data_IF_357100243934
#
_entry.id   IF_357100243934
#
_cell.length_a   1.000
_cell.length_b   1.000
_cell.length_c   1.000
_cell.angle_alpha   90.00
_cell.angle_beta   90.00
_cell.angle_gamma   90.00
#
_symmetry.space_group_name_H-M   'P 1'
#
loop_
_entity.id
_entity.type
_entity.pdbx_description
1 polymer ?
#
# COMPACT_ATOMS: atom_id res chain seq x y z
N UNK A 1 15.22 -17.49 49.87
CA UNK A 1 16.56 -16.25 49.05
C UNK A 1 15.95 -15.06 50.07
N UNK A 2 17.04 -14.36 50.73
CA UNK A 2 16.40 -13.39 51.09
C UNK A 2 16.06 -12.15 49.99
N UNK A 3 14.76 -11.56 49.84
CA UNK A 3 14.62 -10.38 49.27
C UNK A 3 15.16 -9.38 48.94
N UNK A 4 15.52 -9.42 47.34
CA UNK A 4 16.76 -8.26 47.02
C UNK A 4 15.78 -6.91 47.46
N UNK A 5 16.63 -6.05 47.69
CA UNK A 5 15.88 -4.82 48.65
C UNK A 5 16.35 -3.71 48.00
N UNK A 6 16.14 -2.49 47.46
CA UNK A 6 16.93 -1.35 47.21
C UNK A 6 18.03 -0.88 46.80
N UNK A 7 18.61 -0.99 48.57
CA UNK A 7 20.38 -0.72 48.58
C UNK A 7 21.09 -1.67 48.02
N UNK A 8 20.39 -3.28 47.76
CA UNK A 8 21.64 -4.73 47.71
C UNK A 8 21.32 -3.93 45.81
N UNK A 9 20.48 -3.54 45.65
CA UNK A 9 20.27 -3.25 43.62
C UNK A 9 21.39 -2.28 43.57
N UNK A 10 21.34 -0.88 44.38
CA UNK A 10 22.62 0.19 44.04
C UNK A 10 23.95 -0.21 44.95
N UNK A 11 23.98 -0.86 45.44
CA UNK A 11 25.48 -1.72 45.51
C UNK A 11 25.89 -2.33 44.94
N UNK A 12 25.06 -3.11 43.85
CA UNK A 12 25.29 -4.24 42.89
C UNK A 12 25.79 -3.14 41.51
N UNK A 13 25.08 -2.15 41.30
CA UNK A 13 25.31 -1.01 40.20
C UNK A 13 26.72 -0.42 40.82
N UNK A 14 27.11 0.37 41.91
CA UNK A 14 28.36 0.35 41.98
C UNK A 14 29.53 -0.38 42.01
N UNK A 15 29.10 -1.54 41.82
CA UNK A 15 30.22 -2.32 41.62
C UNK A 15 30.43 -2.53 40.54
N UNK A 16 29.70 -2.50 39.89
CA UNK A 16 29.87 -2.93 37.91
C UNK A 16 29.95 -1.59 37.33
N UNK A 17 29.87 -0.46 38.05
CA UNK A 17 30.24 1.28 37.06
C UNK A 17 31.82 1.17 37.51
N UNK A 18 31.72 1.06 38.89
CA UNK A 18 33.55 0.44 38.91
C UNK A 18 34.25 -0.51 38.50
N UNK A 19 33.78 -1.43 38.34
CA UNK A 19 34.41 -2.49 37.33
C UNK A 19 35.47 -2.48 36.59
N UNK A 20 36.85 -2.67 36.72
CA UNK A 20 37.52 -2.96 34.99
C UNK A 20 37.61 -4.12 34.68
N UNK A 21 37.04 -5.49 35.38
CA UNK A 21 36.95 -6.70 34.88
C UNK A 21 35.81 -6.85 35.29
N UNK A 22 35.16 -8.02 34.56
CA UNK A 22 34.08 -9.01 34.89
C UNK A 22 33.89 -10.24 35.65
N UNK A 23 34.84 -10.57 36.81
CA UNK A 23 35.08 -11.37 37.17
C UNK A 23 33.75 -11.79 37.91
N UNK A 24 34.04 -12.88 38.94
CA UNK A 24 32.87 -13.92 39.41
C UNK A 24 31.75 -12.76 40.11
N UNK A 25 32.33 -11.68 40.92
CA UNK A 25 31.67 -10.97 42.26
C UNK A 25 31.37 -9.58 41.08
N UNK A 26 31.85 -9.03 40.40
CA UNK A 26 31.04 -8.42 39.64
C UNK A 26 29.80 -9.27 38.70
N UNK A 27 30.24 -10.07 38.24
CA UNK A 27 28.86 -11.01 38.02
C UNK A 27 27.77 -11.30 38.28
N UNK A 28 28.14 -11.90 40.04
CA UNK A 28 27.16 -11.87 40.83
C UNK A 28 26.03 -10.04 41.33
N UNK A 29 26.83 -9.54 40.84
CA UNK A 29 26.34 -8.16 41.67
C UNK A 29 25.10 -7.94 40.43
N UNK A 30 25.62 -8.39 39.04
CA UNK A 30 24.78 -7.97 37.49
C UNK A 30 23.10 -8.76 38.09
N UNK A 31 23.76 -10.51 38.21
CA UNK A 31 22.24 -11.52 38.73
C UNK A 31 21.64 -10.71 40.38
N UNK A 32 22.48 -9.89 41.07
CA UNK A 32 21.35 -9.35 42.09
C UNK A 32 20.78 -8.28 41.16
N UNK A 33 21.25 -7.17 40.82
CA UNK A 33 20.24 -6.52 39.55
C UNK A 33 19.16 -7.22 39.22
N UNK A 34 19.23 -8.49 38.19
CA UNK A 34 18.40 -9.04 37.97
C UNK A 34 17.16 -9.41 38.44
N UNK A 35 17.90 -9.92 39.32
CA UNK A 35 16.82 -10.17 40.63
C UNK A 35 16.25 -9.37 41.15
N UNK A 36 16.40 -8.04 41.17
CA UNK A 36 15.22 -6.82 41.52
C UNK A 36 13.74 -6.85 40.81
N UNK A 37 13.90 -7.35 39.56
CA UNK A 37 12.84 -7.92 38.80
C UNK A 37 11.73 -8.71 39.64
N UNK A 38 11.88 -8.95 40.87
CA UNK A 38 11.47 -10.36 41.29
C UNK A 38 11.04 -9.42 42.77
N UNK A 39 11.54 -8.61 43.06
CA UNK A 39 11.22 -7.73 44.33
C UNK A 39 9.90 -6.39 44.52
N UNK A 40 9.80 -5.49 45.05
CA UNK A 40 9.03 -4.74 44.99
C UNK A 40 8.88 -3.83 43.86
N UNK A 41 7.93 -2.83 44.19
CA UNK A 41 8.07 -1.86 43.17
C UNK A 41 8.99 -0.97 42.99
N UNK A 42 9.62 -0.58 43.68
CA UNK A 42 10.82 -0.05 43.27
C UNK A 42 12.32 -0.60 43.02
N UNK A 43 12.08 -1.63 43.32
CA UNK A 43 13.33 -2.80 43.69
C UNK A 43 13.29 -2.95 41.44
N UNK A 44 12.22 -3.13 41.23
CA UNK A 44 11.68 -3.71 39.73
C UNK A 44 11.68 -2.34 38.86
N UNK A 45 11.54 -1.42 38.82
CA UNK A 45 11.96 -0.18 38.69
C UNK A 45 13.31 0.07 38.19
N UNK A 46 14.18 -0.23 39.53
CA UNK A 46 15.43 0.20 38.98
C UNK A 46 15.73 -0.86 38.56
N UNK A 47 15.64 -2.41 38.37
CA UNK A 47 15.97 -3.32 37.93
C UNK A 47 15.77 -3.37 36.43
N UNK A 48 14.25 -2.60 36.00
CA UNK A 48 14.26 -2.12 34.37
C UNK A 48 15.01 -1.07 33.94
N UNK A 49 15.78 -0.29 34.64
CA UNK A 49 16.56 0.76 34.40
C UNK A 49 18.25 0.32 34.27
N UNK A 50 18.28 -0.62 35.16
CA UNK A 50 20.13 -0.93 35.41
C UNK A 50 20.46 -1.99 34.49
N UNK A 51 19.32 -3.28 34.39
CA UNK A 51 19.60 -4.44 33.48
C UNK A 51 20.19 -3.94 32.06
N UNK A 52 19.33 -3.10 31.31
CA UNK A 52 19.68 -2.54 29.79
C UNK A 52 20.33 -1.94 30.08
N UNK A 53 21.31 -0.91 31.30
CA UNK A 53 22.60 -0.30 30.59
C UNK A 53 23.61 -1.24 31.01
N UNK A 54 23.86 -2.13 31.34
CA UNK A 54 24.99 -3.55 31.59
C UNK A 54 24.67 -4.71 30.85
N UNK A 55 23.86 -4.64 30.00
CA UNK A 55 23.62 -5.79 29.01
C UNK A 55 24.64 -6.45 28.30
N UNK A 56 25.12 -5.31 27.69
CA UNK A 56 26.57 -5.59 26.60
C UNK A 56 27.59 -6.54 27.17
N UNK A 57 28.46 -5.54 28.49
CA UNK A 57 29.02 -6.48 29.16
C UNK A 57 28.81 -7.77 30.03
N UNK A 58 27.86 -8.37 29.49
CA UNK A 58 27.21 -9.94 30.34
C UNK A 58 26.85 -10.80 29.61
N UNK A 59 27.26 -10.96 28.54
CA UNK A 59 26.52 -12.10 27.41
C UNK A 59 26.07 -13.16 27.67
N UNK A 60 26.79 -14.02 28.95
CA UNK A 60 26.04 -14.88 29.71
C UNK A 60 24.82 -14.89 30.27
N UNK A 61 24.33 -13.61 30.54
CA UNK A 61 23.11 -13.55 31.49
C UNK A 61 21.79 -13.06 30.54
N UNK A 62 22.31 -12.95 29.13
CA UNK A 62 20.95 -11.85 27.78
C UNK A 62 20.49 -12.83 28.21
N UNK A 63 19.94 -14.03 28.32
CA UNK A 63 18.30 -14.93 28.02
C UNK A 63 17.71 -14.54 29.33
N UNK A 64 18.37 -14.45 30.71
CA UNK A 64 17.71 -14.46 32.09
C UNK A 64 17.35 -12.90 32.13
N UNK A 65 18.28 -12.32 31.21
CA UNK A 65 18.36 -10.58 31.85
C UNK A 65 16.67 -10.06 30.63
N UNK A 66 16.87 -10.30 29.60
CA UNK A 66 15.68 -10.46 28.59
C UNK A 66 14.39 -11.23 29.22
N UNK A 67 14.13 -12.43 29.75
CA UNK A 67 13.34 -12.84 30.26
C UNK A 67 12.57 -11.84 31.13
N UNK A 68 13.62 -11.60 32.50
CA UNK A 68 13.43 -10.59 33.77
C UNK A 68 12.85 -9.40 32.89
N UNK A 69 13.21 -8.70 32.27
CA UNK A 69 12.43 -7.80 31.30
C UNK A 69 10.80 -7.79 30.84
N UNK A 70 10.96 -9.37 29.93
CA UNK A 70 9.65 -9.23 29.93
C UNK A 70 8.59 -9.63 30.90
N UNK A 71 8.91 -9.33 31.71
CA UNK A 71 8.22 -10.09 32.99
C UNK A 71 7.63 -8.77 33.46
N UNK A 72 8.75 -7.41 33.48
CA UNK A 72 8.21 -6.43 33.93
C UNK A 72 7.49 -5.92 32.96
N UNK A 73 7.75 -6.24 31.92
CA UNK A 73 6.59 -6.04 30.54
C UNK A 73 5.27 -6.30 30.89
N UNK A 74 4.69 -6.84 31.91
CA UNK A 74 3.61 -7.71 32.44
C UNK A 74 3.06 -7.38 33.58
N UNK A 75 4.16 -6.48 34.29
CA UNK A 75 3.62 -6.14 35.65
C UNK A 75 2.61 -5.49 35.92
N UNK A 76 1.57 -5.68 37.10
CA UNK A 76 0.73 -5.19 37.51
C UNK A 76 0.89 -3.75 37.90
N UNK A 77 1.58 -3.24 38.24
CA UNK A 77 2.19 -1.70 38.57
C UNK A 77 2.60 -0.90 37.17
N UNK A 78 1.17 -0.39 36.74
CA UNK A 78 1.60 0.63 35.06
C UNK A 78 2.93 1.34 35.37
N UNK A 79 3.22 2.09 36.18
CA UNK A 79 4.70 2.77 36.40
C UNK A 79 5.82 1.73 36.02
N UNK A 80 6.11 0.47 36.72
CA UNK A 80 7.14 -0.53 36.28
C UNK A 80 6.75 -1.04 35.31
N UNK A 81 6.13 -0.87 34.21
CA UNK A 81 5.77 -1.25 32.64
C UNK A 81 6.03 -0.25 32.12
N UNK A 82 5.93 1.06 32.25
CA UNK A 82 6.11 2.31 31.58
C UNK A 82 7.71 2.37 31.99
N UNK A 83 8.26 2.07 32.74
CA UNK A 83 9.74 2.36 32.66
C UNK A 83 10.65 1.02 32.50
N UNK A 84 10.51 -0.05 31.98
CA UNK A 84 10.95 -1.23 31.00
C UNK A 84 10.67 -1.25 29.69
N UNK A 85 9.34 -0.28 29.78
CA UNK A 85 9.41 -0.32 28.05
C UNK A 85 9.79 0.69 27.57
N UNK A 86 10.26 2.13 28.53
CA UNK A 86 11.26 3.31 28.17
C UNK A 86 12.78 2.68 28.12
N UNK A 87 13.03 1.81 28.77
CA UNK A 87 14.23 1.17 28.81
C UNK A 87 14.92 -0.09 27.57
N UNK A 88 14.37 -0.65 27.57
CA UNK A 88 14.16 -1.96 26.79
C UNK A 88 15.07 -1.20 25.31
N UNK A 89 14.69 -0.22 24.38
CA UNK A 89 15.72 0.43 23.09
C UNK A 89 16.76 0.23 23.66
N UNK A 90 17.73 0.60 24.99
CA UNK A 90 19.17 0.42 25.58
C UNK A 90 19.04 -1.01 25.32
N UNK A 91 18.33 -2.17 25.46
CA UNK A 91 19.38 -3.41 25.45
C UNK A 91 19.39 -3.45 23.83
N UNK A 92 19.21 -3.13 22.79
CA UNK A 92 19.50 -3.01 21.56
C UNK A 92 20.45 -1.97 21.30
N UNK A 93 20.87 -0.87 22.06
CA UNK A 93 21.59 -0.53 22.10
C UNK A 93 23.24 -1.34 22.07
N UNK A 94 23.27 -1.51 23.37
CA UNK A 94 23.99 -3.00 23.86
C UNK A 94 24.18 -4.23 22.85
N UNK A 95 23.63 -4.37 22.40
CA UNK A 95 23.72 -5.77 21.82
C UNK A 95 22.56 -5.52 20.79
N UNK A 96 22.70 -5.51 19.03
CA UNK A 96 22.04 -5.53 18.14
C UNK A 96 21.51 -6.80 17.80
N UNK A 97 21.67 -7.62 17.83
CA UNK A 97 21.76 -9.23 17.89
C UNK A 97 20.02 -9.63 18.26
N UNK A 98 19.84 -8.23 19.84
CA UNK A 98 18.21 -8.64 20.23
C UNK A 98 17.78 -7.29 19.56
N UNK A 99 17.51 -7.40 18.36
CA UNK A 99 17.45 -6.04 18.10
C UNK A 99 15.48 -6.52 17.46
N UNK A 100 15.75 -7.75 16.31
CA UNK A 100 14.31 -8.49 16.51
C UNK A 100 13.33 -9.08 17.30
N UNK A 101 14.22 -9.61 18.80
CA UNK A 101 13.17 -9.66 19.69
C UNK A 101 12.68 -8.79 20.62
N UNK A 102 13.29 -7.44 20.67
CA UNK A 102 12.73 -6.20 21.50
C UNK A 102 11.26 -5.47 20.50
N UNK A 103 12.11 -5.67 19.11
CA UNK A 103 11.04 -5.35 18.45
C UNK A 103 9.47 -5.84 18.47
N UNK A 104 9.76 -7.32 18.18
CA UNK A 104 8.46 -8.02 18.38
C UNK A 104 8.16 -7.98 19.68
N UNK A 105 8.37 -8.07 20.47
CA UNK A 105 7.92 -7.68 21.77
C UNK A 105 7.21 -6.76 22.25
N UNK A 106 7.76 -5.35 21.51
CA UNK A 106 7.61 -4.05 21.19
C UNK A 106 5.92 -3.79 20.86
N UNK A 107 5.75 -4.57 19.54
CA UNK A 107 4.64 -4.44 18.65
C UNK A 107 3.42 -5.37 19.37
N UNK A 108 3.93 -6.31 19.83
CA UNK A 108 2.87 -6.67 20.94
C UNK A 108 2.13 -5.85 21.86
N UNK A 109 3.02 -4.96 22.88
CA UNK A 109 2.82 -4.60 23.48
C UNK A 109 1.97 -3.21 22.81
N UNK A 110 1.85 -3.09 21.83
CA UNK A 110 0.36 -1.73 21.00
C UNK A 110 -0.58 -2.26 20.95
N UNK A 111 -1.21 -3.55 21.31
CA UNK A 111 -2.63 -3.98 21.97
C UNK A 111 -2.74 -3.28 23.38
N UNK A 112 -1.87 -3.01 24.16
CA UNK A 112 -2.05 -2.06 25.49
C UNK A 112 -3.38 -1.43 25.74
N UNK A 113 -3.96 -2.02 26.59
CA UNK A 113 -5.02 -0.73 26.83
C UNK A 113 -5.41 0.92 27.38
N UNK A 114 -4.17 1.28 27.64
CA UNK A 114 -3.60 2.39 28.20
C UNK A 114 -3.23 3.28 27.18
N UNK A 115 -3.83 4.78 26.96
CA UNK A 115 -3.06 5.33 26.01
C UNK A 115 -1.54 6.30 26.74
N UNK A 116 -1.22 5.81 27.55
CA UNK A 116 0.05 6.22 28.33
C UNK A 116 1.24 5.07 28.02
N UNK A 117 0.76 3.64 28.04
CA UNK A 117 1.32 2.49 27.59
C UNK A 117 1.98 2.85 26.01
N UNK A 118 0.94 2.97 25.31
CA UNK A 118 0.56 2.52 23.89
C UNK A 118 1.72 3.76 23.31
N UNK A 119 1.71 5.00 23.91
CA UNK A 119 2.58 6.15 23.62
C UNK A 119 3.99 5.82 23.91
N UNK A 120 4.38 5.16 25.18
CA UNK A 120 5.96 4.73 25.27
C UNK A 120 6.32 4.01 24.27
N UNK A 121 5.21 2.53 24.15
CA UNK A 121 5.68 1.56 23.15
C UNK A 121 5.72 2.15 21.73
N UNK A 122 4.84 3.12 20.98
CA UNK A 122 5.59 3.80 19.82
C UNK A 122 6.80 4.77 20.09
N UNK A 123 6.79 5.49 21.02
CA UNK A 123 8.16 5.69 21.10
C UNK A 123 9.23 5.27 21.34
N UNK A 124 9.32 3.66 22.17
CA UNK A 124 10.09 2.67 22.21
C UNK A 124 10.95 2.41 20.85
N UNK A 125 9.54 1.71 19.95
CA UNK A 125 9.58 1.23 18.75
C UNK A 125 10.25 2.25 17.66
N UNK A 126 10.06 3.46 17.91
CA UNK A 126 11.06 4.46 17.11
C UNK A 126 12.63 4.45 17.65
N UNK A 127 12.62 4.00 18.63
CA UNK A 127 13.76 4.23 19.41
C UNK A 127 14.91 2.60 18.55
N UNK A 128 13.97 1.41 18.93
CA UNK A 128 14.48 0.12 18.40
C UNK A 128 14.95 0.40 16.68
N UNK A 129 13.80 1.27 15.82
CA UNK A 129 13.73 0.92 14.44
C UNK A 129 15.31 1.86 14.03
N UNK A 130 15.62 3.00 15.08
CA UNK A 130 16.78 3.70 14.58
C UNK A 130 18.48 3.22 15.03
N UNK A 131 18.02 2.81 15.77
CA UNK A 131 19.08 1.93 16.30
C UNK A 131 19.33 0.03 15.38
N UNK A 132 18.81 -0.54 15.17
CA UNK A 132 18.82 -0.99 14.45
C UNK A 132 17.47 -1.25 13.11
N UNK A 133 17.81 -0.56 12.06
CA UNK A 133 16.77 -0.26 11.34
C UNK A 133 16.25 -1.68 10.21
N UNK A 134 17.50 -2.25 9.75
CA UNK A 134 16.89 -3.56 9.13
C UNK A 134 16.04 -4.58 9.41
N UNK A 135 17.03 -4.70 10.62
CA UNK A 135 16.36 -6.37 11.52
C UNK A 135 14.82 -5.76 12.32
N UNK A 136 15.03 -4.46 12.74
CA UNK A 136 13.77 -3.87 13.14
C UNK A 136 12.28 -4.34 11.90
N UNK A 137 13.00 -3.53 10.73
CA UNK A 137 12.16 -3.51 9.60
C UNK A 137 11.27 -4.92 9.41
N UNK A 138 12.28 -5.50 9.33
CA UNK A 138 12.17 -7.45 8.54
C UNK A 138 11.21 -7.82 9.70
N UNK A 139 11.35 -8.06 11.26
CA UNK A 139 10.92 -8.28 12.37
C UNK A 139 9.71 -7.94 12.42
N UNK A 140 9.31 -6.17 12.01
CA UNK A 140 7.90 -5.91 12.22
C UNK A 140 6.42 -6.38 10.86
N UNK A 141 7.67 -6.58 9.82
CA UNK A 141 7.15 -7.09 8.71
C UNK A 141 6.18 -8.35 8.79
N UNK A 142 7.72 -9.52 9.21
CA UNK A 142 7.45 -11.12 9.26
C UNK A 142 7.46 -11.86 10.16
N UNK A 143 6.77 -10.69 11.58
CA UNK A 143 6.88 -11.73 12.50
C UNK A 143 5.28 -10.98 12.92
N UNK A 144 5.24 -9.89 13.31
CA UNK A 144 4.28 -8.87 13.99
C UNK A 144 3.03 -8.72 13.04
N UNK A 145 3.19 -8.85 11.56
CA UNK A 145 2.13 -8.43 10.76
C UNK A 145 1.19 -9.77 10.45
N UNK A 146 2.03 -11.29 11.06
CA UNK A 146 1.35 -12.11 11.11
C UNK A 146 0.49 -12.44 12.79
N UNK A 147 0.29 -11.39 13.27
CA UNK A 147 0.15 -11.60 14.62
C UNK A 147 -1.02 -11.46 14.24
N UNK A 148 -1.77 -11.46 15.33
CA UNK A 148 -3.50 -11.35 15.59
C UNK A 148 -4.13 -9.83 15.24
N UNK A 149 -5.41 -9.93 14.89
CA UNK A 149 -5.71 -9.15 13.92
C UNK A 149 -5.84 -7.61 14.59
N UNK A 150 -5.98 -7.74 15.45
CA UNK A 150 -5.71 -6.16 16.72
C UNK A 150 -3.96 -6.19 16.54
N UNK A 151 -3.26 -6.73 16.58
CA UNK A 151 -1.44 -6.60 16.33
C UNK A 151 -1.14 -5.96 15.33
N UNK A 152 -1.68 -6.48 14.26
CA UNK A 152 -1.84 -6.00 12.96
C UNK A 152 -2.38 -4.82 12.22
N UNK A 153 -3.26 -4.44 12.28
CA UNK A 153 -4.17 -3.27 12.42
C UNK A 153 -3.34 -2.56 13.01
N UNK A 154 -2.88 -2.34 14.68
CA UNK A 154 -1.84 -1.30 15.11
C UNK A 154 -0.98 -1.14 14.42
N UNK A 155 -0.10 -2.25 14.21
CA UNK A 155 1.76 -2.08 13.42
C UNK A 155 1.09 -1.42 11.97
N UNK A 156 0.42 -1.96 11.23
CA UNK A 156 -0.03 -1.00 10.20
C UNK A 156 0.00 0.68 10.71
N UNK A 157 -1.14 0.99 11.64
CA UNK A 157 -1.57 1.97 11.96
C UNK A 157 -0.04 2.91 12.40
N UNK A 158 1.00 2.27 13.11
CA UNK A 158 2.09 3.13 13.20
C UNK A 158 3.09 3.06 12.48
N UNK A 159 3.36 2.14 11.25
CA UNK A 159 3.90 2.17 10.00
C UNK A 159 3.39 3.26 9.06
N UNK A 160 1.82 3.54 9.30
CA UNK A 160 1.71 4.21 8.38
C UNK A 160 1.66 6.03 8.93
N UNK A 161 1.62 5.82 10.27
CA UNK A 161 1.71 7.81 10.72
C UNK A 161 2.65 7.68 11.40
N UNK A 162 3.73 7.31 12.32
CA UNK A 162 4.65 7.02 12.94
C UNK A 162 6.05 7.27 12.37
N UNK A 163 6.01 5.98 11.40
CA UNK A 163 7.44 5.59 10.82
C UNK A 163 7.30 6.88 9.52
N UNK A 164 6.27 6.99 8.88
CA UNK A 164 6.26 8.08 7.88
C UNK A 164 6.79 9.24 8.68
N UNK A 165 6.51 9.76 9.58
CA UNK A 165 7.35 11.41 10.71
C UNK A 165 8.52 11.00 10.59
N UNK A 166 10.05 10.03 10.08
CA UNK A 166 11.26 10.01 10.36
C UNK A 166 12.06 9.21 9.42
N UNK A 167 10.49 8.67 8.57
CA UNK A 167 11.73 7.73 7.17
C UNK A 167 12.15 7.96 6.54
N UNK A 168 12.35 9.52 6.20
CA UNK A 168 13.31 9.95 5.18
C UNK A 168 14.66 10.09 5.91
N UNK A 169 15.48 10.61 7.15
CA UNK A 169 16.14 10.35 7.74
C UNK A 169 16.65 9.05 8.62
N UNK A 170 15.69 8.07 8.02
CA UNK A 170 16.08 6.56 8.48
C UNK A 170 16.73 6.55 6.73
N UNK A 171 16.08 6.60 5.68
CA UNK A 171 16.29 6.31 4.37
C UNK A 171 17.80 6.56 3.96
N UNK A 172 18.40 8.02 4.36
CA UNK A 172 19.43 8.88 4.25
C UNK A 172 20.55 8.36 4.87
N UNK A 173 20.13 7.22 5.93
CA UNK A 173 21.73 6.72 6.27
C UNK A 173 22.28 5.39 5.89
N UNK A 174 21.52 5.02 4.72
CA UNK A 174 21.63 3.87 4.23
C UNK A 174 21.08 3.26 2.55
N UNK A 175 21.36 3.16 1.37
CA UNK A 175 20.39 2.91 0.63
C UNK A 175 19.46 1.56 0.84
N UNK A 176 20.38 1.19 1.15
CA UNK A 176 20.01 -0.27 1.33
C UNK A 176 18.26 -0.38 2.17
N UNK A 177 18.78 0.74 3.42
CA UNK A 177 17.16 0.74 4.17
C UNK A 177 15.83 0.82 3.36
N UNK A 178 15.71 1.86 2.54
CA UNK A 178 14.77 2.15 1.51
C UNK A 178 14.47 0.94 0.84
N UNK A 179 15.43 0.29 0.25
CA UNK A 179 14.99 -1.14 -0.40
C UNK A 179 14.34 -2.12 -0.02
N UNK A 180 15.39 -2.38 1.73
CA UNK A 180 14.66 -3.47 2.92
C UNK A 180 13.06 -2.83 2.78
N UNK A 181 12.76 -2.09 2.90
CA UNK A 181 11.47 -1.27 3.63
C UNK A 181 10.77 -1.64 2.46
N UNK A 182 10.77 -1.45 1.19
CA UNK A 182 9.90 -1.43 0.28
C UNK A 182 9.93 -2.69 -0.28
N UNK A 183 11.23 -3.88 0.27
CA UNK A 183 10.58 -5.07 -0.38
C UNK A 183 10.17 -5.93 0.95
N UNK A 184 9.85 -5.54 2.30
CA UNK A 184 8.47 -5.85 3.15
C UNK A 184 7.42 -5.52 2.64
N UNK A 185 7.07 -4.23 2.60
CA UNK A 185 5.86 -3.45 2.00
C UNK A 185 4.85 -4.85 0.59
N UNK A 186 6.08 -5.02 -0.36
CA UNK A 186 5.61 -5.77 -1.38
C UNK A 186 5.42 -6.93 -1.16
N UNK A 187 5.88 -7.63 -0.21
CA UNK A 187 5.65 -9.17 0.83
C UNK A 187 4.17 -8.74 1.00
N UNK A 188 3.84 -8.22 1.72
CA UNK A 188 2.85 -7.66 2.45
C UNK A 188 1.50 -7.39 1.44
N UNK A 189 1.95 -6.73 0.03
CA UNK A 189 0.55 -7.02 -0.32
C UNK A 189 -0.01 -8.26 -1.15
N UNK A 190 0.65 -9.16 -0.48
CA UNK A 190 0.23 -10.87 -1.05
C UNK A 190 -1.24 -11.00 -0.59
N UNK A 191 -1.03 -10.64 0.82
CA UNK A 191 -2.02 -11.48 1.94
C UNK A 191 -3.00 -9.93 2.52
N UNK A 192 -2.40 -8.78 2.04
CA UNK A 192 -3.32 -7.32 2.15
C UNK A 192 -4.71 -7.44 2.08
N UNK A 193 -5.73 -7.30 3.17
CA UNK A 193 -7.36 -6.99 2.63
C UNK A 193 -7.14 -5.30 2.16
N UNK A 194 -8.00 -4.73 1.36
CA UNK A 194 -8.19 -3.80 0.60
C UNK A 194 -7.98 -2.73 1.16
N UNK A 195 -8.52 -2.27 2.37
CA UNK A 195 -7.74 -1.41 3.33
C UNK A 195 -6.13 -1.25 3.29
N UNK A 196 -5.87 -2.54 3.78
CA UNK A 196 -4.42 -2.09 4.03
C UNK A 196 -3.63 -2.96 2.83
N UNK A 197 -3.99 -3.11 1.90
CA UNK A 197 -3.29 -2.46 0.36
C UNK A 197 -3.43 -1.19 -0.25
N UNK A 198 -4.50 -0.72 0.51
CA UNK A 198 -4.15 1.34 0.11
C UNK A 198 -3.40 1.94 0.76
N UNK A 199 -2.98 1.30 2.08
CA UNK A 199 -2.03 2.00 2.76
C UNK A 199 0.00 1.78 2.54
N UNK A 200 -0.29 0.49 2.07
CA UNK A 200 1.04 -0.23 1.50
C UNK A 200 1.34 0.45 0.60
N UNK A 201 0.46 0.85 -0.76
CA UNK A 201 0.54 1.21 -1.56
C UNK A 201 1.03 2.93 -1.77
N UNK A 202 0.34 3.38 -0.74
CA UNK A 202 0.62 4.87 -0.44
C UNK A 202 2.21 4.65 0.77
N UNK A 203 2.50 3.55 1.12
CA UNK A 203 3.80 3.82 1.42
C UNK A 203 4.83 3.47 0.51
N UNK A 204 4.67 3.02 -0.61
CA UNK A 204 5.70 2.99 -1.82
C UNK A 204 5.83 3.56 -2.84
N UNK A 205 4.57 4.49 -3.02
CA UNK A 205 4.94 5.25 -3.92
C UNK A 205 6.21 6.55 -3.48
N UNK A 206 5.84 7.23 -2.46
CA UNK A 206 6.61 8.31 -2.17
C UNK A 206 8.03 8.09 -2.39
N UNK A 207 8.89 6.42 -2.38
CA UNK A 207 9.66 6.33 -1.76
C UNK A 207 10.99 6.68 -2.98
N UNK A 208 12.43 6.97 -2.82
CA UNK A 208 13.53 7.54 -3.83
C UNK A 208 13.64 6.54 -4.61
N UNK A 209 13.44 4.98 -4.00
CA UNK A 209 14.04 3.89 -5.53
C UNK A 209 12.94 4.28 -6.41
N UNK A 210 11.92 4.45 -6.01
CA UNK A 210 11.11 4.70 -7.36
C UNK A 210 10.44 5.89 -8.05
N UNK A 211 11.63 6.72 -7.65
CA UNK A 211 12.07 7.72 -8.69
C UNK A 211 11.88 7.36 -10.69
N UNK A 212 11.64 8.22 -11.36
CA UNK A 212 11.29 7.92 -12.44
C UNK A 212 12.85 7.71 -13.49
N UNK A 213 13.49 8.07 -12.57
CA UNK A 213 15.49 7.54 -13.30
C UNK A 213 15.43 5.98 -12.71
N UNK A 214 14.55 5.44 -12.01
CA UNK A 214 15.34 4.06 -11.76
C UNK A 214 14.38 3.25 -12.23
N UNK A 215 14.10 2.98 -13.99
CA UNK A 215 12.98 2.64 -14.46
C UNK A 215 13.11 1.20 -14.18
N UNK A 216 14.16 -0.03 -13.08
CA UNK A 216 14.34 -1.12 -13.15
C UNK A 216 13.30 -1.30 -11.88
N UNK A 217 13.77 -0.06 -10.95
CA UNK A 217 12.59 -0.77 -9.82
C UNK A 217 11.26 -0.39 -9.78
N UNK A 218 10.73 0.78 -10.45
CA UNK A 218 9.61 1.21 -11.50
C UNK A 218 8.84 -0.22 -12.18
N UNK A 219 9.36 -0.49 -12.91
CA UNK A 219 8.87 -2.06 -13.95
C UNK A 219 8.88 -3.17 -12.79
N UNK A 220 9.59 -3.32 -11.97
CA UNK A 220 9.48 -4.15 -10.69
C UNK A 220 8.07 -3.88 -9.95
N UNK A 221 7.81 -2.66 -9.39
CA UNK A 221 7.26 -2.43 -8.65
C UNK A 221 5.52 -2.60 -9.69
N UNK A 222 5.80 -2.58 -10.84
CA UNK A 222 4.15 -2.28 -11.48
C UNK A 222 4.15 -3.96 -11.54
N UNK A 223 5.36 -4.68 -11.66
CA UNK A 223 4.84 -6.15 -11.86
C UNK A 223 4.37 -7.25 -10.70
N UNK A 224 4.93 -6.13 -9.32
CA UNK A 224 4.62 -6.74 -8.21
C UNK A 224 2.87 -6.29 -8.32
N UNK A 225 2.57 -5.40 -8.00
CA UNK A 225 1.51 -4.73 -8.40
C UNK A 225 0.26 -5.42 -9.37
N UNK A 226 0.72 -5.86 -10.45
CA UNK A 226 -0.03 -6.78 -11.12
C UNK A 226 -0.02 -8.26 -10.57
N UNK A 227 0.92 -8.90 -10.06
CA UNK A 227 0.98 -9.80 -9.52
C UNK A 227 -0.12 -10.24 -7.84
N UNK A 228 -0.14 -9.19 -7.10
CA UNK A 228 -1.03 -8.88 -6.02
C UNK A 228 -2.37 -9.28 -6.68
N UNK A 229 -2.68 -9.25 -7.71
CA UNK A 229 -4.31 -9.22 -8.16
C UNK A 229 -4.76 -10.60 -8.67
N UNK A 230 -3.37 -11.42 -9.54
CA UNK A 230 -3.59 -12.91 -9.87
C UNK A 230 -1.81 -13.17 -10.22
N UNK A 231 -1.90 -14.19 -9.22
CA UNK A 231 -0.41 -14.87 -9.12
C UNK A 231 -0.59 -16.11 -10.22
N UNK A 232 0.17 -15.82 -11.15
CA UNK A 232 0.96 -16.61 -11.75
C UNK A 232 -0.44 -17.05 -13.60
N UNK A 233 -0.11 -18.01 -13.75
CA UNK A 233 -1.35 -18.93 -14.45
C UNK A 233 -2.85 -18.67 -13.76
N UNK A 234 -2.99 -18.42 -12.35
CA UNK A 234 -3.99 -18.29 -11.88
C UNK A 234 -5.35 -17.39 -12.90
N UNK A 235 -6.66 -17.62 -12.80
CA UNK A 235 -7.57 -17.05 -13.69
C UNK A 235 -8.08 -16.39 -12.44
N UNK A 236 -8.50 -14.66 -13.54
CA UNK A 236 -9.50 -14.31 -12.49
C UNK A 236 -10.68 -13.94 -12.61
N UNK A 237 -11.13 -14.27 -11.22
CA UNK A 237 -12.60 -14.90 -10.90
C UNK A 237 -13.17 -12.92 -11.01
N UNK A 238 -14.00 -12.99 -11.84
CA UNK A 238 -15.09 -11.82 -12.33
C UNK A 238 -15.82 -11.56 -11.37
N UNK A 239 -16.06 -12.61 -10.09
CA UNK A 239 -17.37 -12.46 -8.36
C UNK A 239 -16.49 -11.66 -7.73
N UNK A 240 -14.84 -12.07 -7.17
CA UNK A 240 -13.90 -11.87 -6.08
C UNK A 240 -14.06 -10.07 -6.51
N UNK A 241 -15.08 -9.79 -5.52
CA UNK A 241 -14.69 -7.77 -5.08
C UNK A 241 -13.90 -7.49 -4.69
N UNK A 242 -12.84 -8.67 -4.05
CA UNK A 242 -11.65 -8.02 -3.43
C UNK A 242 -10.54 -7.65 -4.62
N UNK A 243 -10.14 -8.86 -5.49
CA UNK A 243 -9.72 -8.74 -6.82
C UNK A 243 -9.52 -7.65 -7.88
N UNK A 244 -11.16 -7.28 -7.74
CA UNK A 244 -11.85 -6.31 -8.53
C UNK A 244 -11.33 -4.63 -8.18
N UNK A 245 -11.36 -4.42 -6.87
CA UNK A 245 -11.02 -3.83 -6.24
C UNK A 245 -9.35 -3.04 -6.41
N UNK A 246 -8.38 -4.48 -6.08
CA UNK A 246 -7.21 -4.05 -6.10
C UNK A 246 -6.68 -3.71 -7.46
N UNK A 247 -7.29 -4.08 -8.25
CA UNK A 247 -7.02 -4.08 -9.84
C UNK A 247 -7.80 -2.51 -10.48
N UNK A 248 -8.80 -1.86 -9.76
CA UNK A 248 -9.02 -0.36 -9.93
C UNK A 248 -7.77 0.28 -9.20
N UNK A 249 -7.46 0.08 -8.07
CA UNK A 249 -6.29 0.72 -7.11
C UNK A 249 -5.22 0.99 -7.70
N UNK A 250 -4.67 -0.35 -8.66
CA UNK A 250 -3.38 -0.65 -8.87
C UNK A 250 -3.35 -0.01 -10.76
N UNK A 251 -4.67 0.20 -11.54
CA UNK A 251 -4.67 0.98 -12.52
C UNK A 251 -4.24 2.41 -12.69
N UNK A 252 -5.20 2.90 -11.57
CA UNK A 252 -5.29 4.59 -11.13
C UNK A 252 -4.40 4.19 -10.93
N UNK A 253 -3.35 3.82 -10.02
CA UNK A 253 -1.98 4.49 -9.55
C UNK A 253 -0.65 4.30 -10.60
N UNK A 254 -1.00 3.08 -11.72
CA UNK A 254 -0.05 2.96 -12.67
C UNK A 254 -0.46 3.67 -13.97
N UNK A 255 -1.35 3.97 -14.43
CA UNK A 255 -1.60 4.84 -15.18
C UNK A 255 -0.94 6.57 -15.03
N UNK A 256 -0.49 7.32 -13.80
CA UNK A 256 0.07 8.42 -13.53
C UNK A 256 1.30 8.05 -13.36
N UNK A 257 2.32 6.54 -13.56
CA UNK A 257 3.28 6.31 -13.88
C UNK A 257 3.73 6.36 -15.67
N UNK A 258 2.64 5.83 -15.95
CA UNK A 258 2.94 5.63 -17.48
C UNK A 258 2.90 7.01 -18.46
N UNK A 259 2.06 8.15 -17.84
CA UNK A 259 1.59 9.36 -18.36
C UNK A 259 3.40 10.39 -18.08
N UNK A 260 4.42 9.88 -17.00
CA UNK A 260 5.41 10.06 -17.04
C UNK A 260 6.36 9.21 -17.97
N UNK A 261 6.32 8.57 -18.59
CA UNK A 261 7.22 7.83 -19.66
C UNK A 261 7.34 6.11 -18.78
N UNK A 262 6.87 5.54 -18.52
CA UNK A 262 6.85 4.29 -17.52
C UNK A 262 6.20 3.63 -18.56
N UNK A 263 7.04 2.03 -18.86
CA UNK A 263 5.94 1.23 -20.02
C UNK A 263 4.92 1.03 -19.28
N UNK A 264 3.82 0.87 -20.69
CA UNK A 264 2.24 0.08 -19.54
C UNK A 264 2.49 -1.25 -20.20
N UNK A 265 3.15 -1.42 -21.17
CA UNK A 265 3.27 -2.95 -21.56
C UNK A 265 2.76 -4.50 -21.04
N UNK A 266 3.51 -4.40 -19.70
CA UNK A 266 3.06 -5.25 -18.75
C UNK A 266 1.82 -5.52 -18.21
N UNK A 267 1.01 -3.91 -17.70
CA UNK A 267 -0.09 -3.95 -17.12
C UNK A 267 -1.39 -3.96 -19.05
N UNK A 268 -0.67 -3.63 -20.08
CA UNK A 268 -1.67 -4.17 -21.07
C UNK A 268 -1.90 -5.89 -21.19
N UNK A 269 -0.77 -5.87 -21.34
CA UNK A 269 -0.78 -7.54 -21.18
C UNK A 269 -1.31 -8.26 -20.28
N UNK A 270 -1.60 -8.21 -18.93
CA UNK A 270 -1.95 -8.48 -18.41
C UNK A 270 -3.74 -8.38 -18.53
N UNK A 271 -4.07 -6.92 -18.81
CA UNK A 271 -5.59 -6.40 -19.35
C UNK A 271 -5.69 -7.57 -20.56
N UNK A 272 -5.20 -7.76 -21.43
CA UNK A 272 -5.20 -8.51 -22.66
C UNK A 272 -5.36 -9.97 -22.23
N UNK A 273 -4.74 -10.83 -21.62
CA UNK A 273 -4.55 -11.95 -21.35
C UNK A 273 -4.98 -12.45 -19.88
N UNK A 274 -5.90 -11.61 -18.97
CA UNK A 274 -6.53 -12.03 -18.19
C UNK A 274 -7.62 -11.61 -17.72
N UNK A 275 -7.71 -9.98 -18.44
CA UNK A 275 -9.20 -10.05 -18.01
C UNK A 275 -10.16 -9.77 -19.28
N UNK A 276 -9.41 -8.81 -20.59
CA UNK A 276 -10.39 -8.81 -21.76
C UNK A 276 -11.20 -10.40 -22.32
N UNK A 277 -10.37 -11.65 -21.75
CA UNK A 277 -11.07 -12.45 -22.45
C UNK A 277 -12.85 -12.71 -22.00
N UNK A 278 -13.49 -12.92 -23.17
CA UNK A 278 -14.98 -13.03 -23.18
C UNK A 278 -15.57 -13.25 -21.87
N UNK A 279 -14.89 -14.84 -21.58
CA UNK A 279 -15.32 -15.49 -20.57
C UNK A 279 -15.41 -14.65 -19.19
N UNK A 280 -14.52 -13.41 -18.71
CA UNK A 280 -14.51 -12.78 -17.71
C UNK A 280 -15.13 -11.51 -17.84
N UNK A 281 -14.81 -10.73 -19.25
CA UNK A 281 -15.34 -9.76 -19.51
C UNK A 281 -16.29 -9.46 -19.27
N UNK A 282 -17.32 -10.32 -19.86
CA UNK A 282 -18.48 -10.34 -20.01
C UNK A 282 -19.08 -10.23 -18.68
N UNK A 283 -18.86 -11.13 -17.61
CA UNK A 283 -19.14 -11.36 -15.94
C UNK A 283 -18.75 -10.14 -15.35
N UNK A 284 -18.48 -9.17 -15.24
CA UNK A 284 -18.20 -8.66 -15.17
C UNK A 284 -18.97 -7.12 -15.13
N UNK A 285 -19.60 -6.31 -13.73
CA UNK A 285 -20.48 -5.08 -13.91
C UNK A 285 -20.35 -4.25 -14.88
N UNK A 286 -21.04 -3.41 -15.27
CA UNK A 286 -21.34 -2.52 -16.64
C UNK A 286 -19.70 -1.26 -15.77
N UNK A 287 -20.02 -0.86 -14.51
CA UNK A 287 -19.34 0.10 -14.07
C UNK A 287 -17.69 -0.22 -14.08
N UNK A 288 -17.51 -1.74 -13.97
CA UNK A 288 -16.39 -2.80 -13.91
C UNK A 288 -15.99 -2.45 -15.26
N UNK A 289 -16.71 -3.12 -16.21
CA UNK A 289 -16.71 -2.95 -17.63
C UNK A 289 -15.36 -1.52 -18.18
N UNK A 290 -16.43 -0.77 -18.16
CA UNK A 290 -16.18 0.41 -18.27
C UNK A 290 -14.73 1.21 -17.93
N UNK A 291 -14.77 0.93 -16.54
CA UNK A 291 -12.97 1.17 -15.71
C UNK A 291 -11.92 0.70 -16.65
N UNK A 292 -12.19 -0.78 -16.90
CA UNK A 292 -11.07 -1.37 -17.57
C UNK A 292 -11.17 -0.65 -19.10
N UNK A 293 -12.22 -0.64 -19.90
CA UNK A 293 -11.77 -0.07 -21.14
C UNK A 293 -11.08 1.36 -20.92
N UNK A 294 -11.49 1.99 -20.00
CA UNK A 294 -10.34 3.47 -19.87
C UNK A 294 -9.08 2.84 -19.71
N UNK A 295 -8.83 2.28 -19.17
CA UNK A 295 -7.12 1.63 -18.21
C UNK A 295 -6.58 1.06 -19.75
N UNK A 296 -7.70 0.51 -20.85
CA UNK A 296 -7.25 -0.43 -22.00
C UNK A 296 -6.63 1.07 -22.73
N UNK A 297 -7.57 1.72 -23.11
CA UNK A 297 -7.39 3.14 -23.85
C UNK A 297 -6.32 3.58 -23.46
N UNK A 298 -5.83 3.74 -22.41
CA UNK A 298 -4.78 4.76 -21.88
C UNK A 298 -3.58 3.74 -21.88
N UNK A 299 -3.10 2.58 -21.57
CA UNK A 299 -2.30 1.73 -21.70
C UNK A 299 -1.98 1.84 -23.34
N UNK A 300 -2.88 1.52 -24.58
CA UNK A 300 -2.46 0.96 -25.61
C UNK A 300 -2.15 2.00 -26.35
N UNK A 301 -2.13 2.99 -26.12
CA UNK A 301 -1.49 4.25 -26.69
C UNK A 301 -0.23 4.96 -26.99
N UNK A 302 0.37 3.82 -25.60
CA UNK A 302 1.82 3.93 -25.69
C UNK A 302 2.41 2.92 -26.61
N UNK A 303 3.76 2.94 -26.29
CA UNK A 303 5.09 2.07 -27.51
C UNK A 303 5.15 0.53 -26.96
N UNK A 304 4.40 -0.54 -27.42
CA UNK A 304 4.43 -1.65 -26.95
C UNK A 304 5.27 -2.41 -28.18
N UNK A 305 4.88 -3.53 -27.62
CA UNK A 305 5.86 -5.20 -28.86
C UNK A 305 5.03 -5.69 -29.31
N UNK A 306 5.12 -6.08 -30.88
CA UNK A 306 4.06 -6.32 -31.41
C UNK A 306 3.65 -7.79 -31.16
N UNK A 307 3.41 -8.43 -30.68
CA UNK A 307 2.90 -9.67 -29.89
C UNK A 307 1.45 -9.27 -29.12
N UNK A 308 1.84 -8.10 -27.63
CA UNK A 308 1.00 -7.66 -27.31
C UNK A 308 -0.25 -7.01 -27.70
N UNK A 309 0.18 -6.26 -28.89
CA UNK A 309 -0.43 -5.70 -30.06
C UNK A 309 -1.52 -6.70 -30.87
N UNK A 310 -0.52 -7.80 -31.07
CA UNK A 310 -1.60 -8.83 -31.66
C UNK A 310 -2.72 -9.59 -30.93
N UNK A 311 -2.39 -10.01 -29.47
CA UNK A 311 -2.91 -10.59 -29.04
C UNK A 311 -4.52 -9.55 -28.04
N UNK A 312 -4.45 -8.16 -28.58
CA UNK A 312 -5.25 -7.29 -28.24
C UNK A 312 -6.62 -7.22 -29.08
N UNK A 313 -5.67 -7.55 -30.80
CA UNK A 313 -6.45 -7.08 -31.60
C UNK A 313 -7.67 -7.84 -31.55
N UNK A 314 -8.11 -9.32 -31.68
CA UNK A 314 -8.85 -9.78 -31.70
C UNK A 314 -10.00 -9.59 -30.73
N UNK A 315 -9.74 -9.51 -29.35
CA UNK A 315 -10.35 -8.75 -28.29
C UNK A 315 -11.44 -7.58 -28.79
N UNK A 316 -10.00 -6.28 -28.74
CA UNK A 316 -10.84 -5.52 -28.87
C UNK A 316 -11.82 -5.56 -30.00
N UNK A 317 -11.82 -6.05 -31.16
CA UNK A 317 -12.43 -6.15 -32.59
C UNK A 317 -13.49 -6.64 -32.11
N UNK A 318 -13.56 -8.01 -30.95
CA UNK A 318 -15.08 -8.89 -30.43
C UNK A 318 -15.74 -7.59 -29.52
N UNK A 319 -14.78 -6.59 -28.92
CA UNK A 319 -15.87 -5.64 -28.11
C UNK A 319 -16.62 -4.72 -28.89
N UNK A 320 -15.70 -4.52 -29.74
CA UNK A 320 -15.71 -3.19 -30.92
C UNK A 320 -17.89 -3.86 -31.94
N UNK A 321 -17.39 -4.86 -32.06
CA UNK A 321 -19.00 -6.00 -32.71
C UNK A 321 -19.67 -6.64 -31.70
N UNK A 322 -19.37 -6.54 -30.30
CA UNK A 322 -20.36 -6.66 -29.09
C UNK A 322 -21.50 -5.37 -29.13
N UNK A 323 -20.33 -4.11 -28.82
CA UNK A 323 -20.54 -2.69 -28.30
C UNK A 323 -21.85 -2.04 -29.47
N UNK A 324 -21.37 -2.09 -30.69
CA UNK A 324 -21.96 -1.28 -31.86
C UNK A 324 -23.19 -2.17 -32.82
N UNK A 325 -24.38 -2.82 -32.99
CA UNK A 325 -24.73 -3.63 -33.40
C UNK A 325 -25.06 -3.10 -34.96
N UNK A 326 -25.16 -4.01 -35.43
CA UNK A 326 -25.18 -3.78 -36.95
C UNK A 326 -25.98 -2.88 -37.23
N UNK A 327 -26.04 -2.33 -38.88
CA UNK A 327 -26.99 -1.43 -39.62
C UNK A 327 -28.06 -1.87 -38.74
N UNK A 328 -29.32 -1.81 -38.54
CA UNK A 328 -30.91 -2.55 -38.67
C UNK A 328 -31.81 -2.21 -39.50
N UNK A 329 -32.40 -3.48 -40.61
CA UNK A 329 -32.92 -2.82 -41.40
C UNK A 329 -34.43 -2.34 -41.38
N UNK A 330 -34.86 -2.32 -40.28
CA UNK A 330 -36.00 -1.47 -39.59
C UNK A 330 -36.35 -1.28 -38.40
N UNK A 331 -35.82 -0.13 -38.01
CA UNK A 331 -36.68 0.43 -36.37
C UNK A 331 -35.88 1.57 -36.38
N UNK A 332 -37.38 2.44 -35.84
CA UNK A 332 -37.25 3.68 -35.60
C UNK A 332 -36.93 3.91 -34.35
N UNK A 333 -36.56 2.65 -33.74
CA UNK A 333 -36.03 2.93 -32.26
C UNK A 333 -34.22 3.19 -32.21
N UNK A 334 -33.81 3.97 -31.90
CA UNK A 334 -32.36 4.39 -31.85
C UNK A 334 -31.57 3.76 -30.99
N UNK A 335 -30.62 2.76 -31.49
CA UNK A 335 -29.69 2.31 -30.57
C UNK A 335 -29.09 3.29 -29.50
N UNK A 336 -29.13 2.17 -28.51
CA UNK A 336 -29.13 3.23 -26.96
C UNK A 336 -27.56 3.14 -26.47
N UNK A 337 -26.17 3.31 -27.50
CA UNK A 337 -24.92 3.13 -27.41
C UNK A 337 -24.65 4.26 -25.89
N UNK A 338 -23.74 3.23 -25.12
CA UNK A 338 -23.12 4.21 -24.20
C UNK A 338 -21.97 4.51 -24.80
N UNK A 339 -21.93 5.83 -25.02
CA UNK A 339 -20.82 6.73 -25.79
C UNK A 339 -19.44 6.63 -25.42
N UNK A 340 -19.15 6.69 -23.77
CA UNK A 340 -18.18 6.65 -23.25
C UNK A 340 -17.44 5.18 -23.16
N UNK A 341 -18.35 4.07 -23.54
CA UNK A 341 -17.30 2.59 -23.87
C UNK A 341 -17.02 2.66 -25.04
N UNK A 342 -17.77 3.35 -26.35
CA UNK A 342 -17.53 3.23 -27.79
C UNK A 342 -16.29 4.10 -28.05
N UNK A 343 -16.25 5.24 -26.91
CA UNK A 343 -15.02 5.98 -27.17
C UNK A 343 -13.37 5.21 -27.06
N UNK A 344 -13.64 4.50 -25.88
CA UNK A 344 -12.59 3.98 -25.43
C UNK A 344 -12.43 2.89 -26.59
N UNK A 345 -13.12 1.74 -26.67
CA UNK A 345 -13.46 0.91 -27.89
C UNK A 345 -12.34 1.51 -28.92
N UNK A 346 -13.23 2.28 -29.39
CA UNK A 346 -12.32 2.83 -30.95
C UNK A 346 -11.55 3.56 -31.06
N UNK A 347 -11.30 4.05 -30.23
CA UNK A 347 -10.23 4.68 -29.63
C UNK A 347 -8.61 3.56 -29.56
N UNK A 348 -9.05 2.47 -28.85
CA UNK A 348 -8.19 1.39 -29.11
C UNK A 348 -7.80 0.34 -30.07
N UNK A 349 -9.12 0.56 -31.03
CA UNK A 349 -9.24 0.26 -31.99
C UNK A 349 -8.55 0.72 -33.06
N UNK A 350 -8.16 2.27 -32.76
CA UNK A 350 -7.37 2.95 -34.01
C UNK A 350 -5.92 2.37 -33.95
N UNK A 351 -5.63 2.78 -32.35
CA UNK A 351 -4.12 2.58 -32.04
C UNK A 351 -3.77 1.25 -32.36
N UNK A 352 -4.79 0.32 -32.45
CA UNK A 352 -4.40 -1.05 -33.02
C UNK A 352 -4.22 -1.07 -34.58
N UNK A 353 -5.02 -0.51 -35.37
CA UNK A 353 -5.28 -0.22 -36.61
C UNK A 353 -4.01 0.49 -37.60
N UNK A 354 -3.53 1.20 -36.82
CA UNK A 354 -2.19 2.20 -37.15
C UNK A 354 -0.95 1.28 -36.90
N UNK A 355 -0.84 -0.12 -36.63
CA UNK A 355 0.21 -0.88 -36.22
C UNK A 355 -0.79 -2.37 -37.36
N UNK A 356 -2.03 -2.52 -37.63
CA UNK A 356 -1.83 -3.70 -38.13
C UNK A 356 -3.63 -3.08 -38.57
N UNK A 357 -3.88 -2.52 -40.00
CA UNK A 357 -4.86 -1.83 -40.20
C UNK A 357 -5.59 -3.16 -40.56
N UNK A 358 -5.38 -4.19 -40.70
CA UNK A 358 -6.54 -5.56 -41.67
C UNK A 358 -7.54 -5.71 -40.41
N UNK A 359 -7.65 -5.15 -39.00
CA UNK A 359 -8.25 -5.59 -37.86
C UNK A 359 -9.94 -4.48 -38.19
N UNK A 360 -9.17 -3.37 -38.93
CA UNK A 360 -11.16 -3.13 -39.26
C UNK A 360 -11.24 -2.82 -40.94
N UNK A 361 -10.95 -4.06 -41.45
CA UNK A 361 -11.09 -4.52 -42.81
C UNK A 361 -12.34 -5.20 -42.82
N UNK A 362 -13.18 -5.58 -44.02
CA UNK A 362 -14.08 -6.82 -43.62
C UNK A 362 -15.63 -5.67 -43.91
N UNK A 363 -16.40 -6.41 -44.30
CA UNK A 363 -17.77 -5.98 -44.48
C UNK A 363 -18.43 -5.37 -42.79
N UNK A 364 -18.20 -6.59 -42.29
CA UNK A 364 -19.18 -6.22 -40.98
C UNK A 364 -18.22 -5.24 -40.22
N UNK A 365 -17.07 -4.76 -40.43
CA UNK A 365 -16.17 -3.72 -39.33
C UNK A 365 -16.76 -2.42 -40.23
N UNK A 366 -16.73 -2.65 -41.38
CA UNK A 366 -17.25 -1.00 -42.25
C UNK A 366 -18.79 -0.61 -41.96
N UNK A 367 -19.54 -2.15 -42.10
CA UNK A 367 -20.85 -1.41 -41.81
C UNK A 367 -21.58 -0.79 -40.66
N UNK A 368 -20.74 -1.58 -39.30
CA UNK A 368 -20.88 -1.12 -38.33
C UNK A 368 -20.00 0.31 -37.78
N UNK A 369 -19.34 0.92 -38.83
CA UNK A 369 -18.39 1.85 -38.47
C UNK A 369 -19.48 3.10 -38.88
N UNK A 370 -19.90 2.36 -40.54
CA UNK A 370 -21.48 3.57 -40.77
C UNK A 370 -21.84 4.28 -39.95
N UNK A 371 -22.22 2.49 -39.36
CA UNK A 371 -23.85 2.95 -38.40
C UNK A 371 -23.33 3.58 -36.68
N UNK A 372 -22.45 3.49 -36.33
CA UNK A 372 -21.72 4.27 -35.83
C UNK A 372 -21.35 5.83 -35.85
N UNK A 373 -20.88 6.03 -37.35
CA UNK A 373 -21.01 7.46 -37.90
C UNK A 373 -22.16 7.92 -37.75
N UNK A 374 -23.13 7.29 -38.38
CA UNK A 374 -24.55 7.69 -38.58
C UNK A 374 -25.00 7.97 -37.38
N UNK A 375 -24.96 7.56 -36.00
CA UNK A 375 -25.64 7.60 -34.85
C UNK A 375 -24.83 8.99 -34.18
N UNK A 376 -23.30 8.69 -34.16
CA UNK A 376 -22.98 10.13 -34.10
C UNK A 376 -23.32 11.51 -34.56
N UNK A 377 -23.57 11.29 -36.06
CA UNK A 377 -24.14 12.81 -36.74
C UNK A 377 -25.13 13.05 -35.94
N UNK A 378 -26.29 12.19 -35.90
CA UNK A 378 -27.68 12.62 -35.11
C UNK A 378 -27.66 12.99 -33.92
N UNK A 379 -26.58 12.32 -33.13
CA UNK A 379 -26.23 12.76 -31.48
C UNK A 379 -25.61 14.34 -31.56
N UNK A 380 -24.88 14.33 -32.70
CA UNK A 380 -23.81 16.14 -33.02
C UNK A 380 -25.67 16.78 -33.11
N UNK A 381 -25.96 16.56 -33.92
CA UNK A 381 -27.23 17.48 -34.70
C UNK A 381 -27.99 17.89 -33.37
N UNK A 382 -28.48 17.10 -32.61
CA UNK A 382 -29.28 17.10 -31.29
C UNK A 382 -28.78 17.76 -30.60
N UNK A 383 -27.11 18.11 -30.04
CA UNK A 383 -26.63 18.58 -29.44
C UNK A 383 -26.57 20.27 -29.70
N UNK A 384 -26.15 20.19 -30.90
CA UNK A 384 -26.22 21.73 -31.09
C UNK A 384 -27.35 22.40 -31.26
N UNK A 385 -28.72 21.18 -31.85
CA UNK A 385 -30.29 21.81 -31.56
C UNK A 385 -30.27 22.47 -30.42
N UNK A 386 -30.33 21.52 -29.22
CA UNK A 386 -30.14 21.98 -27.65
C UNK A 386 -29.48 23.21 -27.61
N UNK A 387 -28.29 23.04 -27.98
CA UNK A 387 -27.51 24.28 -27.42
C UNK A 387 -28.42 25.62 -28.16
N UNK A 388 -28.45 25.66 -29.28
CA UNK A 388 -29.32 26.79 -29.91
C UNK A 388 -30.57 27.54 -29.06
N UNK A 389 -31.42 26.34 -28.76
CA UNK A 389 -32.36 26.10 -28.08
C UNK A 389 -32.17 26.59 -26.53
N UNK A 390 -31.66 26.55 -26.02
CA UNK A 390 -30.59 26.91 -24.48
C UNK A 390 -30.32 28.64 -25.27
N UNK A 391 -29.77 28.98 -25.83
CA UNK A 391 -28.92 30.38 -26.24
C UNK A 391 -30.53 31.35 -26.55
N UNK A 392 -31.25 30.41 -27.34
CA UNK A 392 -32.77 31.20 -27.28
C UNK A 392 -33.63 31.58 -26.29
N UNK A 393 -33.22 30.69 -25.05
CA UNK A 393 -33.62 30.55 -23.72
C UNK A 393 -33.16 31.78 -22.88
N UNK A 394 -31.69 32.24 -23.03
CA UNK A 394 -31.28 32.66 -21.82
C UNK A 394 -31.54 34.18 -23.14
N UNK A 395 -31.47 34.15 -24.28
CA UNK A 395 -31.27 35.76 -24.45
C UNK A 395 -33.35 36.47 -24.51
N UNK A 396 -34.25 35.51 -24.21
CA UNK A 396 -36.06 35.65 -23.87
C UNK A 396 -35.56 36.46 -22.38
N UNK A 397 -34.85 35.46 -21.44
CA UNK A 397 -34.80 35.19 -19.97
C UNK A 397 -34.13 37.08 -19.89
N UNK A 398 -33.10 37.08 -20.70
CA UNK A 398 -32.47 38.72 -20.62
C UNK A 398 -33.28 39.62 -21.22
N UNK A 399 -34.73 39.83 -22.22
CA UNK A 399 -35.47 40.31 -22.32
C UNK A 399 -36.54 40.36 -21.73
N UNK A 400 -37.11 39.63 -20.90
CA UNK A 400 -37.80 39.35 -19.62
C UNK A 400 -37.45 40.47 -18.77
N UNK A 401 -36.30 40.15 -18.27
CA UNK A 401 -35.45 41.43 -17.17
C UNK A 401 -35.74 42.73 -17.57
N UNK A 402 -35.23 42.79 -18.85
CA UNK A 402 -35.16 44.42 -19.47
C UNK A 402 -36.57 44.98 -19.61
N UNK A 403 -37.45 44.50 -19.58
CA UNK A 403 -39.22 44.83 -20.04
C UNK A 403 -39.47 44.91 -18.49
N UNK A 404 -39.38 44.18 -17.38
CA UNK A 404 -39.63 44.66 -15.90
C UNK A 404 -39.06 45.76 -15.55
N UNK A 405 -37.62 45.91 -15.93
CA UNK A 405 -37.19 47.29 -15.48
C UNK A 405 -37.34 48.41 -16.43
N UNK A 406 -38.00 48.61 -17.27
CA UNK A 406 -38.70 49.78 -18.34
C UNK A 406 -39.72 49.79 -18.04
N UNK A 407 -41.00 49.44 -17.11
CA UNK A 407 -42.09 49.25 -16.70
C UNK A 407 -42.03 49.94 -15.45
N UNK A 408 -40.97 50.46 -14.58
CA UNK A 408 -40.97 51.04 -13.28
C UNK A 408 -40.10 52.20 -13.32
N UNK A 409 -40.14 53.08 -14.53
CA UNK A 409 -40.06 54.70 -14.93
C UNK A 409 -40.83 55.72 -15.17
#
# INVERSE_FOLDING_TARGET
MDSVNVEDIYRAYEVIDRASDYGEEVKKSYRTIINGAHGESNCKRLAAQFIPRFFGKFPEFHETAIDALFDLCEDTDLNVRLTVIKYLPNVVRESDKVAVRIADALVQLLQNETAQEIAAVRKALEQVIRLSPRDSIVAIFQQSLKGSPEVRNRTINFLSNDLNRFKEELFEKGEDVEACFANEVKRALHDASISEFEIFIKMLLPLKIYRLENKDNLKELVNVLINSIVTGDEKFDPTDHTKIQKLFLCGKTLIQYFEKGVKSTPFLAFLVDKILPKEIYSRLQERHQKMILRFLAECISGKHNEATIKNAAPLVKELFINEIPPPGEDTEIEPKLDLPRVEYIVFALYCIASKIPEIVEGQEMISRFRNLYAVAIKCISRIKQGLKDLQKRGSKDQETMEVDITTYQ
#
